data_IF_449816350172
#
_entry.id   IF_449816350172
#
_cell.length_a   1.000
_cell.length_b   1.000
_cell.length_c   1.000
_cell.angle_alpha   90.00
_cell.angle_beta   90.00
_cell.angle_gamma   90.00
#
_symmetry.space_group_name_H-M   'P 1'
#
loop_
_entity.id
_entity.type
_entity.pdbx_description
1 polymer ?
#
# COMPACT_ATOMS: atom_id res chain seq x y z
N UNK A 1 2.70 -1.57 -24.55
CA UNK A 1 1.11 -2.30 -23.75
C UNK A 1 0.52 -1.55 -22.68
N UNK A 2 -0.24 -1.22 -22.35
CA UNK A 2 -0.84 -0.17 -21.44
C UNK A 2 -0.52 -0.89 -19.76
N UNK A 3 -0.10 -0.23 -18.98
CA UNK A 3 0.26 -0.19 -17.60
C UNK A 3 -1.07 -1.13 -16.85
N UNK A 4 -1.35 -2.22 -16.48
CA UNK A 4 -1.84 -2.76 -15.95
C UNK A 4 -2.01 -2.90 -14.50
N UNK A 5 -3.83 -2.25 -14.01
CA UNK A 5 -3.44 -2.01 -12.74
C UNK A 5 -4.59 -2.69 -12.08
N UNK A 6 -4.34 -3.53 -10.65
CA UNK A 6 -4.74 -4.39 -10.21
C UNK A 6 -5.70 -3.48 -9.22
N UNK A 7 -6.77 -3.37 -8.99
CA UNK A 7 -7.69 -2.25 -8.02
C UNK A 7 -8.64 -3.22 -7.05
N UNK A 8 -7.98 -3.63 -6.18
CA UNK A 8 -8.83 -3.79 -4.69
C UNK A 8 -9.52 -3.65 -3.90
N UNK A 9 -11.02 -3.94 -3.53
CA UNK A 9 -11.62 -3.57 -2.70
C UNK A 9 -11.50 -4.32 -1.72
N UNK A 10 -11.48 -3.85 -0.69
CA UNK A 10 -11.39 -4.24 0.60
C UNK A 10 -12.49 -5.05 1.17
N UNK A 11 -11.86 -6.12 1.92
CA UNK A 11 -13.10 -6.90 2.54
C UNK A 11 -14.31 -7.84 1.84
N UNK A 12 -14.94 -7.95 1.91
CA UNK A 12 -16.40 -8.49 1.53
C UNK A 12 -17.00 -9.89 1.68
N UNK A 13 -18.01 -10.47 1.41
CA UNK A 13 -18.99 -11.11 1.61
C UNK A 13 -19.13 -11.15 3.55
N UNK A 14 -18.40 -12.56 3.74
CA UNK A 14 -18.74 -12.35 4.93
C UNK A 14 -17.75 -12.02 6.31
N UNK A 15 -17.00 -11.00 5.25
CA UNK A 15 -16.34 -9.83 6.11
C UNK A 15 -16.83 -9.00 5.69
N UNK A 16 -17.10 -8.17 6.38
CA UNK A 16 -17.21 -6.75 5.95
C UNK A 16 -16.38 -5.51 6.51
N UNK A 17 -15.32 -5.98 7.20
CA UNK A 17 -14.42 -5.09 7.28
C UNK A 17 -15.26 -4.01 8.81
N UNK A 18 -15.01 -3.14 9.22
CA UNK A 18 -15.35 -2.02 10.45
C UNK A 18 -16.55 -1.90 9.99
N UNK A 19 -17.55 -1.92 11.10
CA UNK A 19 -18.95 -2.23 10.61
C UNK A 19 -19.25 -0.63 11.78
N UNK A 20 -19.71 0.80 11.27
CA UNK A 20 -20.37 2.37 12.30
C UNK A 20 -21.46 2.14 11.60
N UNK A 21 -22.70 2.18 12.32
CA UNK A 21 -24.23 2.80 12.50
C UNK A 21 -24.59 1.67 11.33
N UNK A 22 -24.43 0.71 11.12
CA UNK A 22 -25.29 -0.13 10.09
C UNK A 22 -24.12 0.21 8.75
N UNK A 23 -22.99 1.26 8.37
CA UNK A 23 -22.31 1.77 7.51
C UNK A 23 -21.06 0.42 7.07
N UNK A 24 -21.04 -0.16 6.35
CA UNK A 24 -19.86 -1.70 6.10
C UNK A 24 -18.80 -0.71 5.48
N UNK A 25 -17.71 -1.31 5.77
CA UNK A 25 -15.98 -0.64 5.13
C UNK A 25 -16.35 -1.42 3.63
N UNK A 26 -16.62 -3.03 3.38
CA UNK A 26 -16.93 -3.52 2.24
C UNK A 26 -17.28 -2.76 1.24
N UNK A 27 -18.36 -2.32 1.89
CA UNK A 27 -19.26 -1.74 0.58
C UNK A 27 -19.11 -0.07 0.14
N UNK A 28 -18.26 0.70 1.17
CA UNK A 28 -17.62 1.63 0.59
C UNK A 28 -16.68 1.27 -0.31
N UNK A 29 -15.73 0.54 0.27
CA UNK A 29 -14.35 0.35 -0.11
C UNK A 29 -14.76 -0.45 -1.67
N UNK A 30 -16.00 -1.48 -1.54
CA UNK A 30 -16.72 -1.80 -3.58
C UNK A 30 -16.74 -0.78 -4.09
N UNK A 31 -17.51 0.09 -3.21
CA UNK A 31 -17.60 1.34 -4.27
C UNK A 31 -17.11 2.50 -4.60
N UNK A 32 -15.94 2.98 -4.36
CA UNK A 32 -14.61 3.60 -4.40
C UNK A 32 -13.28 2.95 -5.15
N UNK A 33 -13.44 1.63 -5.57
CA UNK A 33 -12.24 0.95 -6.21
C UNK A 33 -12.68 0.92 -7.07
N UNK A 34 -14.47 0.83 -7.42
CA UNK A 34 -14.88 0.33 -9.03
C UNK A 34 -14.66 1.90 -9.24
N UNK A 35 -14.93 3.02 -8.79
CA UNK A 35 -14.77 4.35 -9.23
C UNK A 35 -13.64 4.96 -10.02
N UNK A 36 -12.44 4.19 -8.87
CA UNK A 36 -11.11 4.58 -9.31
C UNK A 36 -11.32 3.91 -10.22
N UNK A 37 -11.37 2.34 -10.58
CA UNK A 37 -10.41 1.61 -11.35
C UNK A 37 -11.34 2.27 -13.09
N UNK A 38 -12.71 2.84 -13.20
CA UNK A 38 -13.41 3.58 -14.13
C UNK A 38 -12.43 4.30 -14.57
N UNK A 39 -12.21 5.48 -13.58
CA UNK A 39 -11.41 6.64 -14.17
C UNK A 39 -9.57 5.88 -14.76
N UNK A 40 -9.30 5.08 -14.19
CA UNK A 40 -7.96 4.33 -14.89
C UNK A 40 -8.37 3.55 -16.19
N UNK A 41 -9.46 3.20 -16.69
CA UNK A 41 -10.46 2.34 -17.09
C UNK A 41 -9.78 3.91 -18.80
N UNK A 42 -10.53 4.67 -18.39
CA UNK A 42 -11.48 6.03 -19.42
C UNK A 42 -9.94 6.48 -19.32
N UNK A 43 -8.98 6.76 -18.50
CA UNK A 43 -7.89 6.91 -19.30
C UNK A 43 -6.71 5.87 -19.90
N UNK A 44 -6.88 5.01 -20.50
CA UNK A 44 -6.01 4.00 -20.91
C UNK A 44 -5.47 2.73 -20.12
N UNK A 45 -5.54 2.71 -18.83
CA UNK A 45 -4.84 2.03 -18.27
C UNK A 45 -5.86 0.56 -18.10
N UNK A 46 -4.91 -0.77 -18.23
CA UNK A 46 -5.87 -1.82 -18.74
C UNK A 46 -6.04 -2.46 -16.80
N UNK A 47 -7.25 -2.23 -16.42
CA UNK A 47 -7.88 -2.62 -15.18
C UNK A 47 -8.33 -3.84 -14.86
N UNK A 48 -7.86 -4.69 -13.90
CA UNK A 48 -8.59 -5.63 -13.61
C UNK A 48 -8.71 -5.50 -11.84
N UNK A 49 -10.23 -6.23 -11.56
CA UNK A 49 -10.35 -5.92 -10.24
C UNK A 49 -10.64 -6.79 -9.71
N UNK A 50 -10.03 -7.03 -8.12
CA UNK A 50 -10.02 -8.63 -7.29
C UNK A 50 -11.50 -8.73 -6.75
N UNK A 51 -12.49 -8.20 -7.08
CA UNK A 51 -13.80 -8.14 -6.95
C UNK A 51 -14.84 -6.89 -7.54
N UNK A 52 -16.09 -7.53 -8.18
CA UNK A 52 -17.29 -6.48 -8.48
C UNK A 52 -18.30 -6.37 -7.78
N UNK A 53 -18.39 -7.44 -7.16
CA UNK A 53 -19.71 -7.77 -6.00
C UNK A 53 -19.19 -7.87 -4.94
N UNK A 54 -20.38 -8.18 -3.65
CA UNK A 54 -20.13 -8.56 -2.35
C UNK A 54 -19.59 -10.15 -2.04
N UNK A 55 -18.69 -10.22 -2.34
CA UNK A 55 -18.02 -11.75 -2.31
C UNK A 55 -17.03 -12.20 -1.14
N UNK A 56 -16.78 -12.81 -0.87
CA UNK A 56 -15.42 -13.54 0.16
C UNK A 56 -14.38 -13.74 -0.17
N UNK A 57 -13.40 -13.23 -0.36
CA UNK A 57 -11.73 -13.60 -0.71
C UNK A 57 -10.94 -13.62 0.27
N UNK A 58 -9.44 -14.14 0.60
CA UNK A 58 -9.00 -14.34 1.26
C UNK A 58 -8.01 -13.07 0.64
N UNK A 59 -6.89 -12.12 2.03
CA UNK A 59 -6.15 -11.68 1.26
C UNK A 59 -5.00 -12.21 0.63
N UNK A 60 -4.73 -13.27 0.95
CA UNK A 60 -4.05 -14.23 -0.22
C UNK A 60 -4.41 -14.28 -1.25
N UNK A 61 -5.94 -14.61 -1.70
CA UNK A 61 -6.93 -14.53 -3.21
C UNK A 61 -6.11 -13.10 -3.64
N UNK A 62 -6.42 -12.27 -3.13
CA UNK A 62 -6.24 -11.10 -3.51
C UNK A 62 -5.28 -11.01 -4.34
N UNK A 63 -3.98 -10.93 -3.29
CA UNK A 63 -3.03 -10.78 -3.79
C UNK A 63 -2.11 -12.22 -4.90
N UNK A 64 -2.85 -13.09 -5.14
CA UNK A 64 -2.99 -13.76 -5.99
C UNK A 64 -3.40 -13.34 -7.53
N UNK A 65 -4.29 -12.79 -7.27
CA UNK A 65 -5.30 -12.14 -8.76
C UNK A 65 -3.68 -11.23 -9.00
N UNK A 66 -3.57 -10.56 -8.02
CA UNK A 66 -2.47 -9.86 -8.81
C UNK A 66 -1.19 -10.02 -9.75
N UNK A 67 -0.38 -11.34 -8.58
CA UNK A 67 0.32 -12.01 -9.42
C UNK A 67 0.15 -12.86 -10.69
N UNK A 68 -0.98 -13.08 -10.86
CA UNK A 68 -1.84 -14.08 -11.93
C UNK A 68 -1.84 -13.18 -12.74
N UNK A 69 -2.35 -12.45 -13.04
CA UNK A 69 -2.64 -10.93 -14.10
C UNK A 69 -0.95 -10.24 -14.22
N UNK A 70 0.07 -10.70 -13.88
CA UNK A 70 1.13 -10.09 -13.64
C UNK A 70 1.15 -8.65 -14.19
N UNK A 71 0.26 -7.88 -12.75
CA UNK A 71 0.21 -6.59 -12.65
C UNK A 71 1.42 -5.50 -12.50
N UNK A 72 1.18 -4.38 -13.12
CA UNK A 72 2.15 -3.32 -12.80
C UNK A 72 1.98 -2.59 -11.38
N UNK A 73 1.21 -2.16 -11.08
CA UNK A 73 0.50 -2.01 -9.89
C UNK A 73 -0.68 -2.62 -8.99
N UNK A 74 -0.74 -2.83 -7.86
CA UNK A 74 -1.32 -3.16 -6.84
C UNK A 74 -2.03 -2.23 -6.78
N UNK A 75 -3.44 -1.80 -6.43
CA UNK A 75 -3.96 -0.72 -5.45
C UNK A 75 -5.53 -1.10 -4.47
N UNK A 76 -5.21 -1.20 -2.71
CA UNK A 76 -5.99 -1.30 -2.28
C UNK A 76 -6.87 -0.11 -1.91
N UNK A 77 -8.15 -0.42 -1.68
CA UNK A 77 -9.16 0.52 -1.36
C UNK A 77 -9.90 -0.16 0.28
N UNK A 78 -9.68 0.94 0.70
CA UNK A 78 -10.15 0.42 2.29
C UNK A 78 -10.26 1.88 3.15
N UNK A 79 -11.32 1.62 4.67
CA UNK A 79 -11.91 2.78 5.02
C UNK A 79 -11.59 2.75 6.75
N UNK A 80 -10.33 2.95 7.16
CA UNK A 80 -10.07 3.43 8.62
C UNK A 80 -10.67 2.71 9.67
N UNK A 81 -10.66 2.64 10.84
CA UNK A 81 -11.73 2.70 11.86
C UNK A 81 -10.71 2.59 13.21
N UNK A 82 -10.86 3.62 14.70
CA UNK A 82 -10.73 3.54 15.58
C UNK A 82 -11.11 2.70 16.43
N UNK A 83 -10.26 3.01 17.46
CA UNK A 83 -10.19 1.51 19.08
C UNK A 83 -11.93 2.23 19.54
N UNK A 84 -12.28 3.78 19.26
CA UNK A 84 -13.76 3.96 19.96
C UNK A 84 -13.67 5.05 18.59
N UNK A 85 -15.43 4.67 18.51
CA UNK A 85 -15.81 5.84 17.73
C UNK A 85 -15.86 7.63 17.49
N UNK A 86 -15.53 8.12 16.62
CA UNK A 86 -14.86 9.42 17.04
C UNK A 86 -13.00 9.75 17.11
N UNK A 87 -12.56 8.48 17.33
CA UNK A 87 -11.18 8.42 18.24
C UNK A 87 -10.34 9.44 16.96
N UNK A 88 -10.17 9.04 15.75
CA UNK A 88 -9.43 9.42 14.93
C UNK A 88 -9.99 10.06 13.04
N UNK A 89 -9.70 10.99 12.64
CA UNK A 89 -9.72 11.03 11.32
C UNK A 89 -8.94 11.56 10.34
N UNK A 90 -9.66 11.39 9.28
CA UNK A 90 -8.81 11.55 7.82
C UNK A 90 -8.01 10.02 7.04
N UNK A 91 -7.58 10.34 6.05
CA UNK A 91 -6.77 9.35 5.07
C UNK A 91 -5.59 8.94 5.66
N UNK A 92 -5.26 8.11 5.48
CA UNK A 92 -3.81 7.43 5.28
C UNK A 92 -3.47 6.68 4.29
N UNK A 93 -2.14 6.30 3.52
CA UNK A 93 -1.96 5.64 2.88
C UNK A 93 -0.64 4.63 3.16
N UNK A 94 -0.87 3.10 3.37
CA UNK A 94 -0.28 2.45 3.80
C UNK A 94 0.98 1.19 2.55
N UNK A 95 2.20 1.21 2.86
CA UNK A 95 3.10 1.21 2.00
C UNK A 95 3.62 0.05 2.41
N UNK A 96 4.74 -1.32 2.21
CA UNK A 96 5.86 -2.14 2.69
C UNK A 96 6.48 -1.52 3.33
N UNK A 97 7.24 -0.75 2.35
CA UNK A 97 8.72 0.45 2.79
C UNK A 97 8.91 1.44 2.20
N UNK A 98 9.82 2.54 3.01
CA UNK A 98 9.78 3.86 2.66
C UNK A 98 10.38 4.14 1.20
N UNK A 99 10.13 3.37 0.32
CA UNK A 99 11.43 3.35 -1.07
C UNK A 99 10.22 3.68 -2.83
N UNK A 100 10.52 3.62 -3.67
CA UNK A 100 10.91 3.94 -4.36
C UNK A 100 9.26 4.40 -4.99
N UNK A 101 8.81 3.99 -6.15
CA UNK A 101 7.38 4.65 -6.38
C UNK A 101 6.24 4.79 -5.92
N UNK A 102 6.16 3.63 -4.85
CA UNK A 102 4.79 3.19 -4.40
C UNK A 102 4.71 4.56 -3.16
N UNK A 103 5.95 4.87 -2.57
CA UNK A 103 5.78 6.21 -1.83
C UNK A 103 5.80 7.30 -1.97
N UNK A 104 5.83 7.75 -3.57
CA UNK A 104 6.05 9.31 -3.73
C UNK A 104 4.17 8.78 -4.97
N UNK A 105 3.85 7.85 -4.85
CA UNK A 105 2.54 7.14 -5.44
C UNK A 105 1.17 7.40 -4.07
N UNK A 106 2.04 7.33 -3.04
CA UNK A 106 1.36 7.31 -2.02
C UNK A 106 1.04 8.83 -1.43
N UNK A 107 2.35 9.67 -1.58
CA UNK A 107 2.73 11.45 -1.44
C UNK A 107 1.48 11.30 -2.01
N UNK A 108 1.20 11.63 -3.35
CA UNK A 108 0.57 12.24 -4.48
C UNK A 108 -1.02 11.83 -3.77
N UNK A 109 -1.37 10.27 -3.66
CA UNK A 109 -2.90 10.35 -3.58
C UNK A 109 -2.93 10.95 -1.92
N UNK A 110 -2.13 10.94 -0.90
CA UNK A 110 -2.17 11.52 0.36
C UNK A 110 -2.53 12.96 0.23
N UNK A 111 -1.86 14.22 -1.00
CA UNK A 111 -1.95 15.25 -1.07
C UNK A 111 -3.20 15.85 -1.91
N UNK A 112 -3.56 14.89 -2.82
CA UNK A 112 -4.87 15.06 -3.48
C UNK A 112 -6.09 15.12 -2.68
N UNK A 113 -5.85 13.65 -2.04
CA UNK A 113 -7.00 13.70 -0.87
C UNK A 113 -7.42 14.66 0.17
N UNK A 114 -6.11 15.79 0.74
CA UNK A 114 -5.98 16.42 1.45
C UNK A 114 -6.58 18.06 1.37
N UNK A 115 -6.59 18.07 -0.47
CA UNK A 115 -7.37 19.36 -1.19
C UNK A 115 -8.38 19.11 -1.56
N UNK A 116 -9.35 17.97 -0.95
CA UNK A 116 -10.75 17.85 -0.69
C UNK A 116 -10.85 18.34 0.75
N UNK A 117 -10.35 18.26 1.83
CA UNK A 117 -10.52 18.55 3.14
C UNK A 117 -10.41 17.48 4.24
N UNK A 118 -9.72 16.56 3.79
CA UNK A 118 -9.80 15.37 4.11
C UNK A 118 -8.71 15.62 5.09
N UNK A 119 -8.24 15.40 6.38
CA UNK A 119 -7.15 15.17 7.51
C UNK A 119 -6.20 14.39 7.03
N UNK A 120 -4.78 14.84 6.55
CA UNK A 120 -3.97 13.96 6.10
C UNK A 120 -3.00 13.54 7.42
N UNK A 121 -3.21 11.70 8.00
CA UNK A 121 -2.81 11.18 8.70
C UNK A 121 -1.03 10.65 8.28
N UNK A 122 -1.02 10.89 6.96
CA UNK A 122 0.16 10.65 6.37
C UNK A 122 0.75 9.19 5.93
N UNK A 123 1.52 8.73 5.39
CA UNK A 123 2.20 7.56 5.09
C UNK A 123 2.40 6.53 6.46
N UNK A 124 1.90 4.83 6.43
CA UNK A 124 2.43 4.03 7.25
C UNK A 124 2.93 3.19 6.69
N UNK A 125 4.08 2.50 7.47
CA UNK A 125 5.10 1.14 7.13
C UNK A 125 4.06 0.40 7.35
N UNK A 126 3.64 -0.68 6.82
CA UNK A 126 3.23 -2.20 6.76
C UNK A 126 3.73 -3.15 6.56
N UNK A 127 4.95 -3.66 6.55
CA UNK A 127 5.51 -4.77 6.04
C UNK A 127 4.44 -6.31 6.31
N UNK A 128 4.31 -6.38 7.16
CA UNK A 128 3.23 -7.36 7.47
C UNK A 128 1.88 -7.73 7.31
N UNK A 129 1.73 -6.70 6.34
CA UNK A 129 0.22 -6.56 5.61
C UNK A 129 0.19 -7.76 4.29
N UNK A 130 -0.87 -8.94 4.26
CA UNK A 130 -0.29 -9.86 3.45
C UNK A 130 -0.40 -9.12 1.67
N UNK A 131 -1.34 -8.21 1.91
CA UNK A 131 -1.67 -7.81 0.24
C UNK A 131 -0.24 -6.95 -0.14
N UNK A 132 0.50 -6.43 0.64
CA UNK A 132 1.55 -5.57 0.48
C UNK A 132 2.99 -6.43 0.28
N UNK A 133 2.78 -7.62 1.32
CA UNK A 133 4.23 -8.20 0.88
C UNK A 133 4.05 -9.36 0.29
N UNK A 134 2.95 -9.95 -0.07
CA UNK A 134 2.83 -11.21 -1.15
C UNK A 134 2.98 -10.75 -2.74
N UNK A 135 2.41 -9.87 -2.85
CA UNK A 135 2.49 -8.75 -4.55
C UNK A 135 3.07 -8.81 -4.92
N UNK A 136 3.87 -8.87 -6.08
CA UNK A 136 5.36 -8.79 -7.06
C UNK A 136 5.21 -7.99 -7.17
N UNK A 137 4.76 -6.68 -7.74
CA UNK A 137 4.79 -5.62 -8.01
C UNK A 137 4.66 -4.28 -6.69
N UNK A 138 4.66 -3.01 -7.32
CA UNK A 138 4.48 -2.35 -6.37
C UNK A 138 2.95 -2.02 -5.71
N UNK A 139 2.93 -2.25 -4.60
CA UNK A 139 1.26 -1.87 -3.68
C UNK A 139 1.32 -1.08 -2.72
N UNK A 140 0.60 -0.28 -2.66
CA UNK A 140 -0.37 0.28 -1.67
C UNK A 140 -1.70 0.09 -1.15
N UNK A 141 -2.16 0.62 0.03
CA UNK A 141 -2.98 0.84 0.49
C UNK A 141 -3.96 1.68 0.91
N UNK A 142 -4.44 2.40 0.59
CA UNK A 142 -5.45 3.78 0.94
C UNK A 142 -6.99 3.89 1.88
N UNK A 143 -6.70 3.70 2.88
CA UNK A 143 -7.81 4.44 3.74
C UNK A 143 -8.30 5.48 3.50
N UNK A 144 -9.04 5.42 3.13
CA UNK A 144 -9.78 6.28 2.20
C UNK A 144 -11.09 7.19 3.24
N UNK A 145 -10.27 7.77 4.32
CA UNK A 145 -10.92 8.01 5.71
C UNK A 145 -11.59 7.13 6.95
N UNK A 146 -12.18 7.75 8.10
CA UNK A 146 -12.13 6.95 9.05
C UNK A 146 -13.72 6.65 9.18
N UNK A 147 -14.00 5.03 8.76
CA UNK A 147 -15.26 4.75 8.73
C UNK A 147 -15.81 5.45 10.26
N UNK A 148 -15.28 5.36 11.19
CA UNK A 148 -16.13 5.72 12.40
C UNK A 148 -16.07 6.77 12.92
N UNK A 149 -15.81 8.04 11.76
CA UNK A 149 -15.72 9.03 11.67
C UNK A 149 -17.18 10.16 11.33
N UNK A 150 -17.65 10.33 11.86
CA UNK A 150 -19.16 10.93 11.28
C UNK A 150 -18.22 12.24 10.48
N UNK A 151 -17.32 12.90 10.48
CA UNK A 151 -16.46 14.53 9.60
C UNK A 151 -16.27 13.17 8.35
N UNK A 152 -15.75 12.22 8.32
CA UNK A 152 -14.59 11.62 7.39
C UNK A 152 -15.76 10.91 5.93
N UNK A 153 -16.91 10.36 7.03
CA UNK A 153 -18.38 10.00 6.49
C UNK A 153 -18.59 11.02 6.03
N UNK A 154 -19.54 12.53 5.98
CA UNK A 154 -19.47 13.15 5.22
C UNK A 154 -18.90 13.62 4.14
N UNK A 155 -17.34 14.07 4.27
CA UNK A 155 -16.27 14.03 3.51
C UNK A 155 -16.48 12.96 2.31
N UNK A 156 -16.52 11.67 2.49
CA UNK A 156 -16.78 10.59 1.72
C UNK A 156 -17.96 11.00 0.71
N UNK A 157 -19.13 10.50 1.70
CA UNK A 157 -20.38 11.17 0.90
C UNK A 157 -20.61 12.45 -0.10
N UNK A 158 -20.21 13.50 0.12
CA UNK A 158 -20.30 14.58 -0.25
C UNK A 158 -19.27 14.84 -1.33
N UNK A 159 -18.15 14.22 -1.17
CA UNK A 159 -16.75 14.02 -2.26
C UNK A 159 -16.54 12.68 -2.55
N UNK A 160 -17.79 12.09 -3.09
CA UNK A 160 -17.07 10.97 -3.62
C UNK A 160 -16.50 10.60 -4.86
N UNK A 161 -17.04 11.21 -5.81
CA UNK A 161 -17.15 11.60 -7.52
C UNK A 161 -15.18 12.28 -7.53
N UNK A 162 -15.47 13.49 -6.52
CA UNK A 162 -13.85 14.54 -6.37
C UNK A 162 -12.86 13.19 -5.69
N UNK A 163 -13.12 12.16 -4.53
CA UNK A 163 -12.09 11.42 -3.81
C UNK A 163 -12.09 10.54 -4.84
N UNK A 164 -12.72 9.96 -5.75
CA UNK A 164 -11.82 8.66 -6.77
C UNK A 164 -10.93 9.14 -7.63
N UNK A 165 -11.33 10.61 -8.31
CA UNK A 165 -10.91 11.51 -8.96
C UNK A 165 -9.49 11.47 -8.62
N UNK A 166 -9.27 11.94 -6.85
CA UNK A 166 -8.25 12.42 -6.16
C UNK A 166 -7.22 11.22 -6.31
N UNK A 167 -7.56 10.23 -6.13
CA UNK A 167 -7.11 8.66 -5.97
C UNK A 167 -6.62 8.68 -7.35
N UNK A 168 -7.01 8.06 -8.41
CA UNK A 168 -6.64 8.04 -9.27
C UNK A 168 -5.92 9.32 -10.83
N UNK A 169 -5.91 10.20 -9.88
CA UNK A 169 -4.77 11.72 -10.20
C UNK A 169 -3.26 10.99 -9.63
N UNK A 170 -3.54 10.84 -8.60
CA UNK A 170 -1.90 10.59 -7.78
C UNK A 170 -1.38 9.71 -8.21
N UNK A 171 -1.95 8.11 -8.67
CA UNK A 171 -2.00 7.13 -9.42
C UNK A 171 -1.31 7.61 -10.78
N UNK A 172 -1.92 8.58 -11.70
CA UNK A 172 -1.39 8.65 -12.93
C UNK A 172 -0.08 9.26 -13.18
N UNK A 173 -0.91 10.74 -12.06
CA UNK A 173 0.61 11.57 -12.12
C UNK A 173 1.90 10.81 -11.72
N UNK A 174 1.97 10.01 -10.51
CA UNK A 174 3.09 9.21 -10.70
C UNK A 174 3.47 8.17 -11.49
N UNK A 175 2.97 7.32 -12.36
CA UNK A 175 3.10 6.79 -13.30
C UNK A 175 3.62 7.84 -15.03
N UNK A 176 2.81 8.76 -14.80
CA UNK A 176 3.40 9.41 -15.90
C UNK A 176 5.03 10.36 -15.61
N UNK A 177 5.15 10.96 -14.33
CA UNK A 177 6.31 10.97 -13.98
C UNK A 177 7.56 10.48 -13.74
N UNK A 178 7.50 8.85 -13.52
CA UNK A 178 8.07 7.65 -13.80
C UNK A 178 8.77 7.11 -15.43
N UNK A 179 7.21 7.80 -16.61
CA UNK A 179 7.59 7.49 -17.78
C UNK A 179 8.69 8.35 -18.07
N UNK A 180 8.58 9.43 -17.60
CA UNK A 180 9.73 11.10 -18.29
C UNK A 180 10.92 10.79 -17.54
N UNK A 181 10.95 10.16 -16.72
CA UNK A 181 12.32 9.84 -16.01
C UNK A 181 12.61 9.01 -16.39
N UNK A 182 12.27 7.96 -16.64
CA UNK A 182 13.24 6.39 -17.99
C UNK A 182 13.52 6.83 -19.48
N UNK A 183 12.79 7.76 -19.97
CA UNK A 183 13.03 8.05 -21.42
C UNK A 183 14.19 9.54 -21.35
N UNK A 184 14.12 10.14 -20.42
CA UNK A 184 15.68 10.57 -20.23
C UNK A 184 16.91 10.79 -19.67
N UNK A 185 17.23 9.37 -19.26
CA UNK A 185 18.38 8.51 -19.43
C UNK A 185 19.29 8.21 -20.62
N UNK A 186 19.92 9.04 -21.04
CA UNK A 186 20.76 9.17 -22.59
C UNK A 186 21.82 7.83 -22.24
N UNK A 187 21.22 7.16 -23.61
CA UNK A 187 21.57 5.79 -24.15
C UNK A 187 23.25 6.56 -23.83
N UNK A 188 24.11 6.38 -22.89
CA UNK A 188 25.73 5.80 -22.95
C UNK A 188 25.89 4.79 -24.18
N UNK A 189 26.42 5.30 -25.78
CA UNK A 189 27.04 4.15 -25.96
C UNK A 189 27.87 3.81 -25.52
N UNK A 190 28.49 2.52 -25.26
CA UNK A 190 29.46 1.69 -24.94
C UNK A 190 30.78 2.49 -25.64
N UNK A 191 31.77 3.55 -25.02
CA UNK A 191 33.01 3.69 -24.67
C UNK A 191 33.66 2.57 -25.00
N UNK A 192 34.25 2.45 -26.66
CA UNK A 192 35.52 1.30 -26.73
C UNK A 192 36.57 1.92 -25.25
N UNK A 193 36.67 1.08 -24.20
CA UNK A 193 38.01 1.42 -23.27
C UNK A 193 39.23 0.65 -23.88
N UNK A 194 40.10 1.63 -25.01
CA UNK A 194 41.51 1.17 -25.25
C UNK A 194 42.52 0.96 -24.22
N UNK A 195 42.34 -0.69 -24.31
CA UNK A 195 42.83 -0.93 -23.23
C UNK A 195 44.31 -0.63 -22.70
N UNK A 196 44.81 0.13 -22.11
CA UNK A 196 46.10 0.50 -21.49
C UNK A 196 46.36 -0.26 -20.09
N UNK A 197 46.97 -1.61 -20.55
CA UNK A 197 47.57 -2.16 -19.40
C UNK A 197 48.89 -1.23 -18.49
N UNK A 198 48.39 -1.16 -17.18
CA UNK A 198 49.91 -0.62 -16.51
C UNK A 198 50.14 -1.83 -15.66
N UNK A 199 51.54 -2.03 -15.77
CA UNK A 199 52.63 -3.11 -15.38
C UNK A 199 52.45 -3.74 -13.82
N UNK A 200 52.19 -5.04 -13.50
CA UNK A 200 52.07 -5.58 -12.53
C UNK A 200 53.36 -5.56 -11.41
N UNK A 201 53.32 -4.66 -10.46
CA UNK A 201 53.56 -5.29 -9.22
C UNK A 201 53.46 -4.16 -8.02
N UNK A 202 52.75 -4.92 -7.37
CA UNK A 202 53.26 -4.58 -5.85
C UNK A 202 52.00 -5.65 -5.19
N UNK A 203 52.86 -5.90 -3.95
CA UNK A 203 52.18 -7.00 -2.91
C UNK A 203 50.94 -6.84 -2.41
N UNK A 204 50.43 -7.97 -1.69
CA UNK A 204 48.81 -7.28 -1.05
C UNK A 204 49.00 -6.62 0.06
N UNK A 205 48.23 -5.32 -0.12
CA UNK A 205 48.04 -4.83 1.65
C UNK A 205 46.98 -6.02 2.27
N UNK A 206 47.76 -6.62 3.66
CA UNK A 206 46.74 -7.19 4.31
C UNK A 206 45.73 -5.97 5.22
N UNK A 207 44.23 -5.85 5.08
CA UNK A 207 44.00 -4.93 5.70
C UNK A 207 43.79 -5.50 7.04
N UNK A 208 43.70 -4.33 8.07
CA UNK A 208 44.13 -4.59 9.24
C UNK A 208 42.76 -5.16 10.06
N UNK A 209 42.86 -5.84 11.26
CA UNK A 209 42.10 -7.14 11.39
C UNK A 209 41.56 -6.09 12.86
N UNK A 210 39.92 -5.86 12.78
CA UNK A 210 39.06 -5.29 13.46
C UNK A 210 39.06 -5.81 14.73
N UNK A 211 39.24 -5.15 15.77
CA UNK A 211 39.03 -5.41 17.56
C UNK A 211 37.67 -6.66 17.58
N UNK A 212 37.85 -7.34 18.41
CA UNK A 212 36.68 -8.09 19.07
C UNK A 212 35.82 -7.48 19.14
N UNK A 213 34.28 -7.66 19.02
CA UNK A 213 32.94 -7.23 19.61
C UNK A 213 33.02 -7.57 21.54
N UNK A 214 32.64 -6.50 22.27
CA UNK A 214 32.73 -6.89 23.44
C UNK A 214 31.60 -7.94 23.40
N UNK A 215 31.36 -8.52 24.45
CA UNK A 215 30.04 -9.22 24.36
C UNK A 215 29.03 -8.69 25.09
N UNK A 216 27.92 -8.56 24.05
CA UNK A 216 26.69 -7.81 24.93
C UNK A 216 26.47 -8.36 25.74
N UNK A 217 25.93 -7.18 26.74
CA UNK A 217 24.82 -7.48 27.82
C UNK A 217 23.77 -8.23 28.01
N UNK A 218 23.26 -9.66 29.00
CA UNK A 218 22.34 -10.76 29.37
C UNK A 218 21.15 -9.57 29.27
N UNK A 219 20.41 -9.61 27.87
CA UNK A 219 19.14 -9.35 27.71
C UNK A 219 18.36 -9.39 28.94
N UNK A 220 17.22 -8.58 29.44
CA UNK A 220 16.49 -8.27 30.82
C UNK A 220 15.60 -9.43 30.07
N UNK A 221 14.39 -10.14 31.05
CA UNK A 221 13.60 -11.37 31.18
C UNK A 221 12.49 -10.57 30.06
N UNK A 222 12.07 -11.36 28.83
CA UNK A 222 11.30 -10.49 28.08
C UNK A 222 9.80 -10.74 29.04
N UNK A 223 9.36 -9.26 29.44
CA UNK A 223 8.26 -9.22 29.94
C UNK A 223 7.17 -9.97 28.86
N UNK A 224 5.97 -10.83 29.75
CA UNK A 224 4.88 -11.94 28.59
C UNK A 224 4.73 -9.85 27.87
N UNK A 225 4.90 -10.57 26.61
CA UNK A 225 4.11 -9.44 25.45
C UNK A 225 2.47 -9.76 25.16
N UNK A 226 2.01 -8.04 26.41
CA UNK A 226 -0.11 -8.12 26.11
C UNK A 226 0.28 -8.68 24.40
N UNK A 227 -0.25 -9.60 24.12
CA UNK A 227 -1.07 -10.17 22.45
C UNK A 227 -1.62 -8.63 21.94
N UNK A 228 -1.25 -7.79 21.50
CA UNK A 228 -1.74 -6.70 20.82
C UNK A 228 -2.49 -7.14 19.44
N UNK A 229 -3.73 -7.67 19.70
CA UNK A 229 -4.06 -8.00 18.32
C UNK A 229 -4.47 -6.35 17.11
N UNK A 230 -3.40 -6.11 17.50
CA UNK A 230 -3.48 -4.41 16.20
C UNK A 230 -2.98 -5.13 14.62
N UNK A 231 -3.48 -5.45 13.68
CA UNK A 231 -3.46 -6.12 12.84
C UNK A 231 -4.20 -5.09 11.58
N UNK A 232 -3.36 -3.95 10.99
CA UNK A 232 -4.02 -3.18 10.04
C UNK A 232 -5.81 -1.85 10.67
N UNK A 233 -5.40 -1.10 10.09
CA UNK A 233 -6.84 0.24 9.93
C UNK A 233 -7.86 -1.08 10.35
N UNK A 234 -7.94 -0.48 11.92
CA UNK A 234 -8.88 -0.86 13.11
C UNK A 234 -9.07 -2.13 13.99
N UNK A 235 -9.51 -1.15 14.89
CA UNK A 235 -9.33 -2.39 16.41
C UNK A 235 -10.58 -3.53 15.89
N UNK A 236 -9.78 -5.38 15.64
CA UNK A 236 -10.62 -6.30 15.82
C UNK A 236 -11.20 -6.29 17.30
N UNK A 237 -12.64 -6.20 17.12
CA UNK A 237 -13.15 -6.72 18.25
C UNK A 237 -12.77 -8.37 18.80
N UNK A 238 -12.83 -9.08 17.72
CA UNK A 238 -12.56 -10.70 17.84
C UNK A 238 -11.50 -10.96 16.95
N UNK A 239 -10.61 -11.61 17.96
CA UNK A 239 -9.17 -12.31 16.87
C UNK A 239 -9.71 -13.24 16.09
N UNK A 240 -11.00 -13.80 15.42
CA UNK A 240 -11.21 -14.53 14.40
C UNK A 240 -10.71 -13.31 13.53
N UNK A 241 -11.17 -12.18 13.38
CA UNK A 241 -11.13 -11.08 12.14
C UNK A 241 -9.94 -10.47 11.85
N UNK A 242 -8.71 -10.80 12.92
CA UNK A 242 -7.33 -10.08 12.81
C UNK A 242 -6.91 -11.30 12.26
N UNK A 243 -6.77 -13.00 12.59
CA UNK A 243 -6.55 -13.83 12.14
C UNK A 243 -6.60 -14.01 10.68
N UNK A 244 -8.27 -13.64 10.06
CA UNK A 244 -8.06 -13.63 8.72
C UNK A 244 -7.60 -12.89 7.89
N UNK A 245 -6.98 -11.70 8.43
CA UNK A 245 -6.53 -10.53 7.80
C UNK A 245 -5.12 -10.68 7.64
N UNK A 246 -4.85 -11.62 8.30
CA UNK A 246 -2.84 -12.13 8.45
C UNK A 246 -2.73 -13.38 7.59
N UNK A 247 -3.86 -14.00 7.16
CA UNK A 247 -3.94 -15.58 6.25
C UNK A 247 -3.86 -16.04 6.92
N UNK A 248 -3.84 -16.34 8.47
CA UNK A 248 -3.90 -17.66 9.31
C UNK A 248 -5.10 -18.42 9.68
N UNK A 249 -5.07 -18.95 8.28
CA UNK A 249 -6.44 -19.88 8.41
C UNK A 249 -6.15 -20.95 9.21
N UNK A 250 -6.47 -21.42 10.22
CA UNK A 250 -6.46 -22.88 11.00
C UNK A 250 -7.57 -23.24 10.58
#
# INVERSE_FOLDING_TARGET
MATKIVVDAGHGGSNPGAVYQGRRESDDALRLAMAVGKILEANGYDVTYTRTSDVTQSVGQKAAIANEEGADLFVSIHRNAGEYPGQYSGIQTLIYDDSGIKKQMAENIDANLEALGFRNAGISIRPNLVVLNSTQMPALLVEAGFIDSDTDNRLFDSRFQAMAQAIADGIMETLEGAQVTSSNVPEEEPQEEERHRPPMNRPPHRPPMRPPIPPMPPMPPEEPEEELYRVQAGAFRERQNADNLLGEDR
#
